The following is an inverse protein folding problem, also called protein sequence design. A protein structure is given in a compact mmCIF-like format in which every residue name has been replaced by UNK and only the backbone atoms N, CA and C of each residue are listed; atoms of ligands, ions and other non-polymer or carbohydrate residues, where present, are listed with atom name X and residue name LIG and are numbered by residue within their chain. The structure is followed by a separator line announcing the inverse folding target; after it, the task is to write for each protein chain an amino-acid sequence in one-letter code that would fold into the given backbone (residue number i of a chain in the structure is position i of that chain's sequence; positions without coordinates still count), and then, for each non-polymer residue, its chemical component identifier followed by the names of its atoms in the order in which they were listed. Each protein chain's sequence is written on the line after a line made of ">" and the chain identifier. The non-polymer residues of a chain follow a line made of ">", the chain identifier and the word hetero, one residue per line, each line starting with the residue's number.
data_IF_013667212837
#
_entry.id   IF_013667212837
#
_cell.length_a   1.000
_cell.length_b   1.000
_cell.length_c   1.000
_cell.angle_alpha   90.00
_cell.angle_beta   90.00
_cell.angle_gamma   90.00
#
_symmetry.space_group_name_H-M   'P 1'
#
loop_
_entity.id
_entity.type
_entity.pdbx_description
1 polymer ?
#
# COMPACT_ATOMS: atom_id res chain seq x y z
N UNK A 1 4.68 12.05 0.31
CA UNK A 1 3.82 11.38 0.06
C UNK A 1 3.83 11.74 -1.54
N UNK A 2 4.64 11.01 -2.06
CA UNK A 2 5.12 11.10 -3.97
C UNK A 2 4.12 10.06 -4.62
N UNK A 3 2.99 9.58 -4.45
CA UNK A 3 2.33 9.09 -5.49
C UNK A 3 1.70 10.07 -6.40
N UNK A 4 1.34 11.33 -5.78
CA UNK A 4 0.79 12.93 -7.15
C UNK A 4 0.46 13.51 -6.34
N UNK A 5 1.96 13.52 -5.50
CA UNK A 5 2.19 14.81 -5.12
C UNK A 5 1.35 15.84 -3.49
N UNK A 6 0.03 14.92 -3.60
CA UNK A 6 -0.60 15.77 -2.66
C UNK A 6 -0.45 15.31 -1.38
N UNK A 7 -0.77 16.35 0.00
CA UNK A 7 -0.20 16.40 1.10
C UNK A 7 -1.78 15.03 1.82
N UNK A 8 -1.04 14.71 2.68
CA UNK A 8 -2.19 13.62 3.24
C UNK A 8 -3.18 14.20 3.76
N UNK A 9 -3.27 15.19 4.52
CA UNK A 9 -4.26 15.75 4.92
C UNK A 9 -5.38 15.93 3.59
N UNK A 10 -4.92 16.56 2.16
CA UNK A 10 -5.45 16.87 1.95
C UNK A 10 -6.55 15.45 1.09
N UNK A 11 -5.98 14.58 1.26
CA UNK A 11 -6.33 12.73 0.53
C UNK A 11 -7.44 12.55 1.64
N UNK A 12 -6.69 12.77 2.87
CA UNK A 12 -7.47 12.16 3.87
C UNK A 12 -9.26 13.53 3.96
N UNK A 13 -9.12 14.46 3.97
CA UNK A 13 -10.34 15.54 3.14
C UNK A 13 -11.42 15.23 2.26
N UNK A 14 -10.68 14.54 1.39
CA UNK A 14 -11.49 14.14 -0.09
C UNK A 14 -11.87 12.95 0.09
N UNK A 15 -11.26 11.87 0.70
CA UNK A 15 -11.82 10.56 1.33
C UNK A 15 -13.18 10.83 1.92
N UNK A 16 -13.12 11.64 3.29
CA UNK A 16 -14.06 11.86 4.48
C UNK A 16 -15.10 12.66 3.29
N UNK A 17 -14.85 13.31 3.22
CA UNK A 17 -16.22 14.82 2.06
C UNK A 17 -16.82 13.53 0.73
N UNK A 18 -16.05 12.34 0.29
CA UNK A 18 -16.85 12.06 -0.85
C UNK A 18 -16.56 10.90 -1.50
N UNK A 19 -15.93 10.15 -0.42
CA UNK A 19 -15.98 8.16 -0.64
C UNK A 19 -16.43 7.37 0.79
N UNK A 20 -17.09 8.05 1.77
CA UNK A 20 -17.67 7.57 2.86
C UNK A 20 -18.51 6.91 2.64
N UNK A 21 -19.79 7.25 1.86
CA UNK A 21 -20.99 7.05 1.67
C UNK A 21 -20.65 6.93 -0.30
N UNK A 22 -19.91 6.34 -0.80
CA UNK A 22 -20.29 6.28 -2.45
C UNK A 22 -20.16 4.94 -2.57
N UNK A 23 -21.53 5.39 -3.36
CA UNK A 23 -22.06 3.61 -4.26
C UNK A 23 -21.30 3.24 -5.51
N UNK A 24 -20.63 1.87 -5.40
CA UNK A 24 -20.08 1.59 -6.52
C UNK A 24 -20.86 0.26 -7.53
N UNK A 25 -21.22 0.71 -8.22
CA UNK A 25 -22.32 -0.06 -9.34
C UNK A 25 -23.16 -0.73 -8.46
N UNK A 26 -23.94 0.63 -8.13
CA UNK A 26 -24.75 -0.09 -7.37
C UNK A 26 -24.58 -0.73 -6.06
N UNK A 27 -23.92 -1.12 -5.90
CA UNK A 27 -23.57 -1.77 -4.58
C UNK A 27 -23.38 -1.35 -3.08
N UNK A 28 -24.23 -1.54 -2.08
CA UNK A 28 -23.77 -1.42 -0.97
C UNK A 28 -22.62 -1.49 -0.85
N UNK A 29 -21.37 -0.32 -0.44
CA UNK A 29 -19.96 -0.88 0.24
C UNK A 29 -20.50 -0.49 1.81
N UNK A 30 -19.07 -1.46 2.25
CA UNK A 30 -19.09 -1.43 3.60
C UNK A 30 -18.28 -0.28 3.77
N UNK A 31 -18.73 0.57 5.36
CA UNK A 31 -18.22 1.82 5.77
C UNK A 31 -16.42 1.20 6.06
N UNK A 32 -15.62 2.23 5.69
CA UNK A 32 -14.29 1.89 5.76
C UNK A 32 -14.42 2.37 7.04
N UNK A 33 -13.30 2.14 7.57
CA UNK A 33 -12.58 2.50 9.57
C UNK A 33 -12.05 3.94 8.71
N UNK A 34 -12.40 4.99 8.87
CA UNK A 34 -11.85 6.46 8.60
C UNK A 34 -10.89 6.91 9.20
N UNK A 35 -10.43 5.87 10.64
CA UNK A 35 -9.31 6.20 11.57
C UNK A 35 -8.48 5.27 11.53
N UNK A 36 -8.20 4.11 10.48
CA UNK A 36 -7.40 3.11 9.90
C UNK A 36 -6.71 4.09 8.89
N UNK A 37 -7.88 4.48 7.78
CA UNK A 37 -7.66 4.97 6.71
C UNK A 37 -6.72 6.94 7.32
N UNK A 38 -7.06 7.33 7.83
CA UNK A 38 -6.12 7.97 8.47
C UNK A 38 -4.93 8.07 8.94
N UNK A 39 -4.92 7.19 9.93
CA UNK A 39 -3.55 6.49 10.41
C UNK A 39 -2.67 6.52 9.21
N UNK A 40 -2.68 5.38 8.39
CA UNK A 40 -1.92 4.67 6.90
C UNK A 40 -1.64 6.11 6.03
N UNK A 41 -2.63 7.10 5.87
CA UNK A 41 -1.63 7.71 4.77
C UNK A 41 -1.16 8.48 5.95
N UNK A 42 -1.39 8.78 7.14
CA UNK A 42 -0.04 10.06 7.20
C UNK A 42 0.71 9.27 7.73
N UNK A 43 0.87 7.94 8.29
CA UNK A 43 1.90 7.55 8.53
C UNK A 43 3.10 7.42 7.66
N UNK A 44 2.56 6.70 6.52
CA UNK A 44 2.86 6.77 5.10
C UNK A 44 3.84 8.18 4.94
N UNK A 45 3.20 9.25 4.97
CA UNK A 45 3.77 10.50 4.85
C UNK A 45 5.08 10.66 5.82
N UNK A 46 4.76 10.24 6.83
CA UNK A 46 5.99 10.29 8.29
C UNK A 46 6.86 9.66 8.27
N UNK A 47 6.78 8.57 7.13
CA UNK A 47 7.50 7.27 7.44
C UNK A 47 8.26 6.53 5.88
N UNK A 48 7.62 7.77 4.89
CA UNK A 48 8.08 7.05 3.45
C UNK A 48 9.30 6.80 3.57
N UNK A 49 10.25 7.97 4.15
CA UNK A 49 11.91 7.58 4.13
C UNK A 49 12.45 6.62 4.76
N UNK A 50 11.85 5.88 5.68
CA UNK A 50 11.67 4.04 6.15
C UNK A 50 11.59 3.51 5.51
N UNK A 51 10.48 2.95 4.94
CA UNK A 51 9.50 2.43 4.33
C UNK A 51 10.39 1.97 2.56
N UNK A 52 9.81 3.01 1.98
CA UNK A 52 10.55 3.03 0.30
C UNK A 52 11.84 2.74 0.14
N UNK A 53 12.89 2.33 1.07
CA UNK A 53 14.45 2.04 0.67
C UNK A 53 13.83 0.92 1.49
N UNK A 54 13.16 -0.14 1.34
CA UNK A 54 12.80 -1.47 1.81
C UNK A 54 12.44 -1.96 0.78
N UNK A 55 11.33 -1.64 0.37
CA UNK A 55 10.21 -1.58 -0.71
C UNK A 55 10.95 -1.83 -1.86
N UNK A 56 11.42 -0.67 -2.02
CA UNK A 56 12.65 -0.61 -3.17
C UNK A 56 13.64 -1.48 -3.47
N UNK A 57 14.12 -1.82 -2.17
CA UNK A 57 15.36 -3.01 -2.50
C UNK A 57 14.97 -4.22 -2.30
N UNK A 58 13.71 -4.78 -2.20
CA UNK A 58 12.83 -6.02 -2.29
C UNK A 58 12.39 -6.30 -3.50
N UNK A 59 12.07 -5.12 -4.04
CA UNK A 59 11.38 -5.04 -5.38
C UNK A 59 12.51 -5.26 -6.89
N UNK A 60 13.29 -4.64 -6.55
CA UNK A 60 15.25 -4.75 -7.01
C UNK A 60 15.74 -6.21 -7.35
N UNK A 61 15.45 -6.74 -6.18
CA UNK A 61 15.72 -8.17 -5.96
C UNK A 61 15.07 -9.32 -6.39
N UNK A 62 13.78 -8.56 -6.53
CA UNK A 62 12.65 -9.96 -7.19
C UNK A 62 12.86 -9.52 -9.35
N UNK A 63 13.61 -8.33 -9.46
CA UNK A 63 13.79 -8.50 -10.81
C UNK A 63 12.73 -7.49 -11.55
N UNK A 64 11.52 -7.30 -10.30
CA UNK A 64 10.41 -6.30 -10.88
C UNK A 64 10.88 -4.76 -11.32
N UNK A 65 12.62 -4.61 -11.02
CA UNK A 65 12.51 -3.28 -11.65
C UNK A 65 14.42 -3.46 -12.54
N UNK A 66 14.13 -3.30 -13.10
CA UNK A 66 15.58 -3.55 -14.10
C UNK A 66 15.62 -2.43 -15.20
N UNK A 67 16.91 -2.18 -15.41
CA UNK A 67 16.62 -0.43 -16.72
C UNK A 67 16.09 -0.76 -17.78
N UNK A 68 15.49 -1.74 -17.67
CA UNK A 68 14.68 -2.23 -19.10
C UNK A 68 13.09 -2.13 -18.72
N UNK A 69 12.56 -2.05 -17.45
CA UNK A 69 11.45 -2.44 -17.25
C UNK A 69 11.22 -1.59 -15.90
N UNK A 70 11.23 -0.11 -16.60
CA UNK A 70 11.15 0.70 -15.04
C UNK A 70 9.81 1.06 -14.64
N UNK A 71 9.01 -0.10 -15.22
CA UNK A 71 7.20 0.34 -14.98
C UNK A 71 6.66 -0.43 -13.73
N UNK A 72 7.13 -0.47 -12.62
CA UNK A 72 6.79 -1.04 -11.50
C UNK A 72 7.02 0.01 -10.41
N UNK A 73 7.96 1.10 -10.70
CA UNK A 73 8.12 2.04 -9.70
C UNK A 73 7.46 3.19 -10.45
N UNK A 74 7.15 3.29 -11.27
CA UNK A 74 6.27 4.52 -12.23
C UNK A 74 4.90 4.34 -11.82
N UNK A 75 4.75 3.25 -11.47
CA UNK A 75 3.17 2.74 -11.64
C UNK A 75 2.64 3.33 -9.61
N UNK A 76 2.10 4.64 -10.52
CA UNK A 76 1.34 5.17 -8.76
C UNK A 76 0.79 4.41 -7.80
N UNK A 77 -0.46 3.47 -8.40
CA UNK A 77 -1.50 2.71 -7.75
C UNK A 77 -0.01 1.41 -6.87
N UNK A 78 0.61 1.14 -7.79
CA UNK A 78 1.17 -0.22 -7.29
C UNK A 78 2.22 0.33 -6.31
N UNK A 79 3.00 1.72 -6.29
CA UNK A 79 3.69 2.26 -5.15
C UNK A 79 3.30 2.58 -4.04
N UNK A 80 1.49 2.98 -4.38
CA UNK A 80 0.77 3.81 -3.04
C UNK A 80 -0.09 2.04 -1.88
N UNK A 81 -0.04 1.04 -2.84
CA UNK A 81 -0.36 -0.08 -2.08
C UNK A 81 0.61 -0.93 -1.26
N UNK A 82 2.31 -0.77 -1.64
CA UNK A 82 3.25 -1.13 -1.29
C UNK A 82 3.65 -0.30 -0.22
N UNK A 83 3.43 0.76 -0.71
CA UNK A 83 3.75 1.88 0.39
C UNK A 83 2.87 2.04 2.33
N UNK A 84 1.61 1.96 1.76
CA UNK A 84 0.48 1.78 2.58
C UNK A 84 0.46 0.65 2.99
N UNK A 85 0.74 -0.78 2.79
CA UNK A 85 0.95 -1.76 3.17
C UNK A 85 2.32 -2.43 3.86
N UNK A 86 3.29 -1.88 3.33
CA UNK A 86 4.47 -1.71 4.10
C UNK A 86 4.50 -0.98 5.52
N UNK A 87 3.88 0.58 5.54
CA UNK A 87 3.59 1.15 6.49
C UNK A 87 3.02 0.17 7.60
N UNK A 88 1.34 0.17 7.42
CA UNK A 88 0.91 -1.39 8.02
C UNK A 88 1.23 -2.23 8.96
N UNK A 89 2.01 -3.35 8.26
CA UNK A 89 2.74 -4.03 8.57
C UNK A 89 4.09 -3.69 9.45
N UNK A 90 4.74 -2.88 9.29
CA UNK A 90 5.36 -1.90 9.99
C UNK A 90 4.80 -1.28 11.55
N UNK A 91 3.67 -0.94 11.73
CA UNK A 91 3.20 -0.08 12.92
C UNK A 91 2.41 -0.76 13.33
N UNK A 92 1.35 -1.74 12.90
CA UNK A 92 0.20 -2.75 13.91
C UNK A 92 1.14 -4.11 13.55
N UNK A 93 2.22 -4.24 14.58
CA UNK A 93 2.73 -5.57 14.63
C UNK A 93 2.10 -6.42 15.82
N UNK A 94 0.72 -6.32 16.20
CA UNK A 94 0.24 -6.93 17.03
C UNK A 94 -1.04 -7.51 16.28
N UNK A 95 -1.03 -7.15 15.04
CA UNK A 95 -2.33 -7.59 13.86
C UNK A 95 -0.99 -9.16 13.32
N UNK A 96 -2.03 -10.22 12.52
CA UNK A 96 -1.70 -10.39 11.92
C UNK A 96 -0.79 -10.45 11.05
N UNK A 97 0.18 -10.32 10.14
CA UNK A 97 0.38 -9.84 9.06
C UNK A 97 0.18 -10.39 7.47
N UNK A 98 -0.49 -11.81 7.59
CA UNK A 98 -0.76 -12.55 6.43
C UNK A 98 -2.18 -11.53 6.45
N UNK A 99 -3.23 -11.15 7.33
CA UNK A 99 -4.28 -10.84 7.32
C UNK A 99 -3.92 -9.44 6.38
N UNK A 100 -3.11 -8.69 6.91
CA UNK A 100 -2.92 -6.91 6.55
C UNK A 100 -2.23 -7.25 4.66
N UNK A 101 -1.99 -8.66 4.54
CA UNK A 101 -1.06 -8.77 3.54
C UNK A 101 -2.20 -8.67 2.64
N UNK A 102 -3.20 -9.93 2.89
CA UNK A 102 -4.29 -10.30 1.86
C UNK A 102 -5.16 -9.16 1.80
N UNK A 103 -5.80 -8.37 2.68
CA UNK A 103 -6.57 -7.16 2.71
C UNK A 103 -5.57 -6.11 1.47
N UNK A 104 -4.64 -5.80 1.11
CA UNK A 104 -3.79 -5.28 0.02
C UNK A 104 -3.82 -5.76 -1.01
N UNK A 105 -3.86 -7.23 -0.99
CA UNK A 105 -3.68 -8.22 -2.50
C UNK A 105 -5.32 -8.41 -2.97
N UNK A 106 -6.38 -7.81 -1.94
CA UNK A 106 -7.62 -7.98 -2.66
C UNK A 106 -7.71 -5.94 -3.18
N UNK A 107 -7.49 -5.31 -2.61
CA UNK A 107 -7.34 -4.25 -3.46
C UNK A 107 -6.62 -4.26 -4.76
N UNK A 108 -5.56 -4.91 -4.43
CA UNK A 108 -4.97 -5.16 -6.17
C UNK A 108 -5.63 -5.74 -7.09
N UNK A 109 -6.21 -6.90 -6.81
CA UNK A 109 -7.36 -7.72 -7.47
C UNK A 109 -8.48 -6.59 -8.29
N UNK A 110 -8.46 -5.51 -7.83
CA UNK A 110 -9.32 -4.56 -8.24
C UNK A 110 -9.15 -3.68 -9.64
N UNK A 111 -7.85 -3.68 -9.51
CA UNK A 111 -6.79 -2.66 -10.36
C UNK A 111 -5.94 -3.21 -11.31
N UNK A 112 -5.43 -5.12 -11.00
CA UNK A 112 -4.92 -5.27 -12.04
C UNK A 112 -5.34 -6.90 -12.27
N UNK A 113 -4.68 -7.09 -13.50
CA UNK A 113 -4.98 -8.95 -13.96
C UNK A 113 -4.28 -9.88 -13.48
N UNK A 114 -3.72 -10.02 -12.25
CA UNK A 114 -2.87 -11.02 -11.46
C UNK A 114 -1.57 -11.22 -11.58
N UNK A 115 -0.84 -10.76 -12.26
CA UNK A 115 0.31 -10.72 -12.21
C UNK A 115 1.40 -9.86 -11.42
N UNK A 116 0.94 -8.64 -11.34
CA UNK A 116 0.87 -7.48 -10.31
C UNK A 116 0.61 -7.98 -8.99
N UNK A 117 -0.57 -8.49 -8.79
CA UNK A 117 -1.16 -8.90 -7.25
C UNK A 117 -0.27 -9.75 -6.70
N UNK A 118 0.54 -10.71 -7.48
CA UNK A 118 1.34 -11.65 -6.91
C UNK A 118 2.52 -11.17 -6.73
N UNK A 119 3.17 -10.00 -7.42
CA UNK A 119 4.34 -9.20 -7.00
C UNK A 119 4.08 -8.48 -5.29
N UNK A 120 2.78 -8.15 -5.69
CA UNK A 120 2.11 -7.45 -4.41
C UNK A 120 2.75 -8.38 -3.38
N UNK A 121 1.72 -9.49 -3.44
CA UNK A 121 1.64 -10.66 -2.15
C UNK A 121 3.34 -10.69 -1.53
N UNK A 122 4.21 -11.31 -2.55
CA UNK A 122 5.56 -11.27 -2.49
C UNK A 122 6.11 -10.35 -2.32
N UNK A 123 6.02 -9.15 -1.67
CA UNK A 123 6.79 -7.67 -1.92
C UNK A 123 6.59 -7.44 -0.63
N UNK A 124 5.31 -7.77 -0.08
CA UNK A 124 4.91 -7.44 1.34
C UNK A 124 4.84 -8.63 2.16
N UNK A 125 5.26 -9.82 1.96
CA UNK A 125 5.80 -10.63 2.56
C UNK A 125 7.32 -10.70 2.81
N UNK A 126 8.19 -10.47 2.06
CA UNK A 126 9.27 -10.03 2.13
C UNK A 126 9.62 -8.55 2.85
N UNK A 127 8.60 -8.02 3.24
CA UNK A 127 8.52 -6.74 3.59
C UNK A 127 8.36 -6.83 5.46
N UNK A 128 7.24 -7.45 5.26
CA UNK A 128 6.71 -8.31 6.47
C UNK A 128 7.61 -9.14 7.64
N UNK A 129 8.53 -9.87 6.83
CA UNK A 129 9.74 -10.56 7.32
C UNK A 129 10.73 -9.56 7.59
N UNK A 130 11.16 -8.74 7.09
CA UNK A 130 12.21 -7.55 6.96
C UNK A 130 11.51 -6.81 8.63
N UNK A 131 10.93 -6.56 8.36
CA UNK A 131 10.85 -5.67 9.49
C UNK A 131 10.40 -6.45 10.84
N UNK A 132 9.77 -7.56 10.94
CA UNK A 132 9.74 -8.67 12.30
C UNK A 132 11.44 -9.27 12.72
N UNK A 133 12.48 -9.37 11.67
CA UNK A 133 13.83 -9.96 11.96
C UNK A 133 14.48 -8.47 12.63
N UNK A 134 13.95 -7.15 12.33
CA UNK A 134 14.21 -6.22 12.88
C UNK A 134 15.33 -5.90 11.89
N UNK A 135 15.24 -5.07 10.52
CA UNK A 135 16.08 -4.76 9.95
C UNK A 135 17.32 -4.36 10.37
#
# INVERSE_FOLDING_TARGET
>A
MAANDQKADLVIQDFKDNRLEEKVDDQEMVFPDGTLFTNIVRGVEVRETDIEPVITTILNSRGASTAENPKLLTDLLMRSILLCGGFELMAHQDVDGPVIINDYVDVSHAFFSGQESKLINGVLDAAFKAFRDGL
#
